data_IF_984870980488
#
_entry.id   IF_984870980488
#
_cell.length_a   1.000
_cell.length_b   1.000
_cell.length_c   1.000
_cell.angle_alpha   90.00
_cell.angle_beta   90.00
_cell.angle_gamma   90.00
#
_symmetry.space_group_name_H-M   'P 1'
#
loop_
_entity.id
_entity.type
_entity.pdbx_description
1 polymer ?
#
# COMPACT_ATOMS: atom_id res chain seq x y z
N UNK A 1 -18.03 -10.25 4.81
CA UNK A 1 -17.44 -9.57 4.26
C UNK A 1 -15.62 -9.22 4.77
N UNK A 2 -14.90 -9.30 3.69
CA UNK A 2 -13.25 -9.32 4.40
C UNK A 2 -12.92 -8.24 4.31
N UNK A 3 -12.96 -7.67 5.70
CA UNK A 3 -12.26 -6.00 5.49
C UNK A 3 -10.96 -6.06 5.55
N UNK A 4 -10.26 -5.41 5.12
CA UNK A 4 -8.53 -5.17 5.40
C UNK A 4 -8.26 -3.94 5.69
N UNK A 5 -7.45 -3.19 6.54
CA UNK A 5 -6.88 -1.78 6.48
C UNK A 5 -5.25 -2.04 7.07
N UNK A 6 -4.73 -1.85 5.35
CA UNK A 6 -3.45 -1.35 5.28
C UNK A 6 -2.81 -0.31 6.31
N UNK A 7 -1.89 -0.09 6.48
CA UNK A 7 -1.39 1.01 7.21
C UNK A 7 -0.19 0.83 8.38
N UNK A 8 -0.08 2.13 8.87
CA UNK A 8 0.49 2.16 10.11
C UNK A 8 0.05 2.85 11.69
N UNK A 9 0.51 2.41 12.32
CA UNK A 9 -0.15 2.93 13.81
C UNK A 9 -0.03 4.60 13.80
N UNK A 10 0.83 4.87 13.58
CA UNK A 10 1.30 6.33 13.34
C UNK A 10 0.50 7.40 12.11
N UNK A 11 -0.17 6.92 11.59
CA UNK A 11 -1.00 7.22 10.49
C UNK A 11 -2.49 7.74 11.36
N UNK A 12 -2.83 9.13 11.03
CA UNK A 12 -3.81 9.20 11.10
C UNK A 12 -5.28 9.58 10.33
N UNK A 13 -4.80 8.68 9.45
CA UNK A 13 -6.06 8.48 8.26
C UNK A 13 -6.07 6.47 8.31
N UNK A 14 -5.30 5.91 8.94
CA UNK A 14 -5.51 4.72 9.17
C UNK A 14 -6.18 4.71 10.95
N UNK A 15 -6.57 5.65 11.93
CA UNK A 15 -6.98 5.42 12.62
C UNK A 15 -8.25 5.61 12.27
N UNK A 16 -8.13 6.56 11.82
CA UNK A 16 -9.59 7.02 11.44
C UNK A 16 -10.46 6.01 10.43
N UNK A 17 -10.01 5.53 9.54
CA UNK A 17 -10.45 3.73 9.06
C UNK A 17 -10.93 2.90 10.09
N UNK A 18 -9.61 2.75 11.19
CA UNK A 18 -9.83 1.85 12.32
C UNK A 18 -11.32 1.96 13.23
N UNK A 19 -11.54 3.65 13.50
CA UNK A 19 -12.57 3.95 14.19
C UNK A 19 -14.02 3.77 13.54
N UNK A 20 -13.90 4.22 11.89
CA UNK A 20 -15.15 4.26 11.50
C UNK A 20 -15.37 2.28 11.90
N UNK A 21 -14.45 1.71 11.29
CA UNK A 21 -15.42 0.00 10.97
C UNK A 21 -15.77 -0.41 12.61
N UNK A 22 -14.79 -0.14 13.83
CA UNK A 22 -14.99 -0.08 15.02
C UNK A 22 -16.64 0.09 15.41
N UNK A 23 -16.55 1.76 15.35
CA UNK A 23 -18.00 2.33 15.96
C UNK A 23 -19.04 1.69 15.13
N UNK A 24 -19.49 0.79 13.84
CA UNK A 24 -20.17 0.29 13.27
C UNK A 24 -20.46 -0.97 13.64
N UNK A 25 -19.32 -1.28 14.86
CA UNK A 25 -19.01 -2.92 14.93
C UNK A 25 -19.04 -4.08 13.65
N UNK A 26 -18.14 -3.45 12.83
CA UNK A 26 -17.86 -4.65 11.65
C UNK A 26 -16.46 -5.02 11.47
N UNK A 27 -16.15 -6.17 11.50
CA UNK A 27 -15.14 -6.18 11.62
C UNK A 27 -14.40 -6.48 10.74
N UNK A 28 -12.84 -6.08 10.89
CA UNK A 28 -11.48 -5.64 10.29
C UNK A 28 -10.38 -6.57 10.37
N UNK A 29 -9.74 -6.64 10.21
CA UNK A 29 -8.27 -6.63 10.22
C UNK A 29 -6.70 -6.11 9.59
N UNK A 30 -6.57 -5.49 10.51
CA UNK A 30 -5.69 -4.53 10.81
C UNK A 30 -4.57 -4.94 10.45
N UNK A 31 -3.36 -4.86 9.32
CA UNK A 31 -2.27 -4.62 8.84
C UNK A 31 -0.80 -3.54 9.13
N UNK A 32 -0.22 -3.91 9.94
CA UNK A 32 1.18 -2.66 10.61
C UNK A 32 1.93 -3.15 9.09
N UNK A 33 2.21 -2.19 7.98
CA UNK A 33 2.87 -2.18 6.76
C UNK A 33 4.34 -2.28 7.31
N UNK A 34 4.33 -1.39 8.76
CA UNK A 34 5.65 -0.79 8.98
C UNK A 34 6.13 -2.53 9.68
N UNK A 35 5.60 -3.39 10.52
CA UNK A 35 5.93 -4.55 10.92
C UNK A 35 5.80 -5.51 9.98
N UNK A 36 5.42 -5.74 8.88
CA UNK A 36 5.34 -6.76 8.21
C UNK A 36 4.54 -5.86 7.02
N UNK A 37 5.71 -6.16 5.63
CA UNK A 37 5.26 -5.98 4.36
C UNK A 37 4.55 -6.06 3.66
N UNK A 38 3.76 -6.08 2.66
CA UNK A 38 2.78 -6.77 2.04
C UNK A 38 3.73 -7.74 0.82
N UNK A 39 3.08 -9.24 1.09
CA UNK A 39 3.31 -10.30 1.00
C UNK A 39 2.79 -9.94 -1.01
N UNK A 40 3.54 -10.70 -1.53
CA UNK A 40 3.48 -10.63 -2.89
C UNK A 40 1.85 -10.94 -3.62
N UNK A 41 1.26 -12.26 -2.97
CA UNK A 41 -0.08 -12.45 -3.29
C UNK A 41 -0.55 -11.52 -3.01
N UNK A 42 -0.64 -10.66 -1.85
CA UNK A 42 -1.88 -9.57 -0.83
C UNK A 42 -1.49 -8.50 -1.58
N UNK A 43 -0.64 -8.46 -2.18
CA UNK A 43 -0.26 -6.85 -3.19
C UNK A 43 -0.60 -6.96 -4.65
N UNK A 44 -1.04 -8.23 -5.09
CA UNK A 44 -1.31 -8.46 -6.31
C UNK A 44 -3.23 -8.40 -6.10
N UNK A 45 -3.80 -9.11 -4.75
CA UNK A 45 -4.91 -8.67 -5.20
C UNK A 45 -5.64 -7.30 -5.02
N UNK A 46 -4.48 -6.83 -4.60
CA UNK A 46 -4.89 -5.25 -3.88
C UNK A 46 -4.39 -4.21 -4.97
N UNK A 47 -3.62 -4.25 -6.19
CA UNK A 47 -2.97 -3.87 -6.76
C UNK A 47 -4.69 -4.26 -8.17
N UNK A 48 -5.12 -5.58 -8.43
CA UNK A 48 -6.14 -5.86 -9.52
C UNK A 48 -7.43 -4.99 -8.97
N UNK A 49 -7.89 -4.86 -7.71
CA UNK A 49 -8.76 -4.05 -6.91
C UNK A 49 -8.36 -2.61 -7.87
N UNK A 50 -7.34 -1.93 -7.31
CA UNK A 50 -6.96 -0.52 -7.93
C UNK A 50 -6.92 -0.54 -9.08
N UNK A 51 -7.43 -1.44 -10.09
CA UNK A 51 -6.59 -0.91 -11.67
C UNK A 51 -4.88 -0.95 -11.98
N UNK A 52 -4.58 -2.03 -11.22
CA UNK A 52 -3.29 -2.75 -11.57
C UNK A 52 -2.28 -1.84 -10.45
N UNK A 53 -0.76 -2.76 -10.67
CA UNK A 53 0.21 -2.31 -10.28
C UNK A 53 0.68 -0.43 -10.05
N UNK A 54 0.99 0.43 -11.82
CA UNK A 54 0.77 1.24 -11.37
C UNK A 54 0.06 2.30 -10.91
N UNK A 55 -1.04 1.81 -10.54
CA UNK A 55 -2.03 2.32 -9.65
C UNK A 55 -1.63 2.47 -8.31
N UNK A 56 -0.66 1.53 -7.62
CA UNK A 56 -0.42 1.32 -6.94
C UNK A 56 1.43 2.17 -6.38
N UNK A 57 1.38 2.49 -7.05
CA UNK A 57 2.47 4.24 -6.74
C UNK A 57 2.58 4.98 -6.60
N UNK A 58 3.54 6.00 -5.41
CA UNK A 58 3.16 7.22 -5.14
C UNK A 58 3.90 7.75 -6.31
N UNK A 59 3.57 7.94 -7.49
CA UNK A 59 4.00 9.04 -8.42
C UNK A 59 4.63 10.03 -8.24
N UNK A 60 4.00 10.92 -7.16
CA UNK A 60 4.57 12.13 -6.21
C UNK A 60 5.23 11.81 -5.37
N UNK A 61 5.91 11.08 -5.29
CA UNK A 61 6.88 10.32 -4.15
C UNK A 61 8.02 11.21 -3.97
N UNK A 62 8.82 11.16 -2.65
CA UNK A 62 10.06 12.03 -2.53
C UNK A 62 11.15 11.66 -3.40
N UNK A 63 11.35 10.39 -3.60
CA UNK A 63 12.36 9.85 -4.11
C UNK A 63 12.21 9.83 -5.34
N UNK A 64 12.36 10.77 -6.21
CA UNK A 64 12.38 10.66 -7.53
C UNK A 64 13.42 9.75 -8.65
N UNK A 65 14.59 9.42 -7.96
CA UNK A 65 15.86 8.28 -8.38
C UNK A 65 15.46 7.14 -8.54
N UNK A 66 14.34 6.69 -7.48
CA UNK A 66 13.67 5.53 -7.48
C UNK A 66 12.36 5.41 -8.20
N UNK A 67 11.72 6.24 -7.94
CA UNK A 67 10.97 6.37 -9.15
C UNK A 67 11.09 6.05 -10.17
N UNK A 68 11.95 7.19 -11.11
CA UNK A 68 12.01 6.73 -12.57
C UNK A 68 13.12 5.67 -12.99
N UNK A 69 13.71 4.64 -11.94
CA UNK A 69 13.88 3.58 -11.70
C UNK A 69 12.91 2.55 -12.07
N UNK A 70 11.91 2.63 -11.36
CA UNK A 70 10.56 1.84 -11.88
C UNK A 70 9.84 1.74 -12.42
N UNK A 71 9.77 3.10 -12.96
CA UNK A 71 9.46 3.70 -14.28
C UNK A 71 9.68 2.49 -15.46
N UNK A 72 11.62 2.44 -15.26
CA UNK A 72 12.07 2.39 -17.00
C UNK A 72 12.40 0.66 -16.58
N UNK A 73 12.42 -0.03 -15.30
CA UNK A 73 12.89 -0.70 -15.54
C UNK A 73 11.64 -1.82 -15.69
N UNK A 74 12.15 -3.10 -16.50
CA UNK A 74 11.08 -4.39 -17.21
C UNK A 74 9.70 -4.38 -16.46
N UNK A 75 8.89 -4.63 -17.13
CA UNK A 75 7.45 -4.77 -16.59
C UNK A 75 7.60 -6.06 -15.75
N UNK A 76 8.37 -6.97 -15.55
CA UNK A 76 8.55 -8.58 -14.82
C UNK A 76 9.37 -8.13 -13.40
N UNK A 77 10.06 -7.74 -13.59
CA UNK A 77 11.06 -7.19 -12.19
C UNK A 77 10.24 -6.08 -11.33
N UNK A 78 9.43 -5.11 -12.40
CA UNK A 78 8.96 -3.43 -11.45
C UNK A 78 8.26 -4.07 -10.16
N UNK A 79 7.54 -5.29 -10.09
CA UNK A 79 6.63 -5.98 -8.77
C UNK A 79 7.40 -6.17 -7.81
N UNK A 80 8.64 -6.72 -7.90
CA UNK A 80 9.69 -7.19 -7.20
C UNK A 80 10.61 -5.81 -6.42
N UNK A 81 10.67 -4.67 -7.66
CA UNK A 81 11.10 -3.92 -7.10
C UNK A 81 10.30 -2.84 -6.35
N UNK A 82 9.10 -2.67 -6.46
CA UNK A 82 8.08 -2.10 -5.48
C UNK A 82 8.29 -2.60 -4.22
N UNK A 83 7.80 -4.23 -4.28
CA UNK A 83 7.61 -4.62 -2.47
C UNK A 83 9.09 -4.66 -1.72
N UNK A 84 10.63 -4.96 -2.67
CA UNK A 84 11.62 -3.85 -2.15
C UNK A 84 11.50 -2.63 -1.39
N UNK A 85 10.92 -2.18 -1.93
CA UNK A 85 10.67 -0.24 -1.66
C UNK A 85 8.86 -0.42 -1.46
N UNK A 86 8.77 -0.47 -0.40
CA UNK A 86 7.60 0.02 0.07
C UNK A 86 7.29 0.83 0.47
N UNK A 87 8.20 1.88 0.84
CA UNK A 87 8.22 3.70 0.53
C UNK A 87 7.67 4.19 -0.79
N UNK A 88 7.28 3.31 -1.95
CA UNK A 88 7.14 4.23 -3.10
C UNK A 88 5.70 3.45 -3.65
N UNK A 89 5.21 2.79 -2.55
CA UNK A 89 3.31 2.42 -2.30
C UNK A 89 2.85 3.69 -1.92
N UNK A 90 1.77 3.92 -2.68
CA UNK A 90 0.42 4.64 -2.00
C UNK A 90 -0.10 4.43 -0.43
N UNK A 91 0.63 5.20 -0.21
CA UNK A 91 -0.73 5.11 1.31
C UNK A 91 -1.15 5.94 1.71
N UNK A 92 -2.32 5.35 2.38
CA UNK A 92 -3.61 6.17 2.99
C UNK A 92 -2.95 7.44 4.04
N UNK A 93 -2.24 7.48 3.94
CA UNK A 93 -1.49 9.20 4.75
C UNK A 93 -0.60 9.54 3.78
N UNK A 94 -0.87 10.78 3.39
CA UNK A 94 -0.59 11.78 2.55
C UNK A 94 0.92 12.01 3.00
N UNK A 95 1.30 13.15 1.84
CA UNK A 95 3.17 12.91 1.86
C UNK A 95 3.98 13.29 2.85
#
# INVERSE_FOLDING_TARGET
MNIQIFGTKKCNDTKKAERFFKERGIKFQFIDMKEKGMSKGKFNSVAQTNGGLENMINWEGKNKDLLALTKYIAEEDKLEKVLENPQVIKNTGGP
#
